data_IF_379784181574
#
_entry.id   IF_379784181574
#
_cell.length_a   1.000
_cell.length_b   1.000
_cell.length_c   1.000
_cell.angle_alpha   90.00
_cell.angle_beta   90.00
_cell.angle_gamma   90.00
#
_symmetry.space_group_name_H-M   'P 1'
#
loop_
_entity.id
_entity.type
_entity.pdbx_description
1 polymer ?
#
# COMPACT_ATOMS: atom_id res chain seq x y z
N UNK A 1 -0.03 8.11 -8.53
CA UNK A 1 -1.58 7.61 -8.39
C UNK A 1 -0.99 6.35 -7.21
N UNK A 2 -0.29 4.96 -8.23
CA UNK A 2 -0.47 3.75 -7.24
C UNK A 2 0.58 4.04 -5.92
N UNK A 3 1.71 4.97 -5.70
CA UNK A 3 2.32 5.16 -4.21
C UNK A 3 1.45 6.16 -3.53
N UNK A 4 0.74 7.14 -4.09
CA UNK A 4 -0.33 7.49 -3.53
C UNK A 4 -1.65 6.74 -2.74
N UNK A 5 -1.85 5.85 -3.78
CA UNK A 5 -2.68 4.64 -2.81
C UNK A 5 -2.01 4.25 -1.88
N UNK A 6 -1.34 3.59 -2.09
CA UNK A 6 0.31 2.49 -1.03
C UNK A 6 -0.38 3.49 0.28
N UNK A 7 0.34 4.62 0.31
CA UNK A 7 0.33 5.77 1.41
C UNK A 7 -1.15 6.08 1.89
N UNK A 8 -1.89 6.12 1.15
CA UNK A 8 -3.10 6.39 1.84
C UNK A 8 -3.84 5.08 2.50
N UNK A 9 -3.68 4.08 1.88
CA UNK A 9 -3.88 3.04 2.26
C UNK A 9 -3.50 2.43 4.17
N UNK A 10 -2.21 2.52 3.40
CA UNK A 10 -1.43 2.54 4.83
C UNK A 10 -1.82 3.29 5.82
N UNK A 11 -2.27 4.55 6.06
CA UNK A 11 -2.60 5.55 6.95
C UNK A 11 -4.10 5.17 7.59
N UNK A 12 -5.07 5.15 6.11
CA UNK A 12 -6.35 5.23 6.39
C UNK A 12 -7.22 3.72 6.29
N UNK A 13 -6.77 2.54 6.13
CA UNK A 13 -7.41 1.58 5.55
C UNK A 13 -7.30 1.67 4.04
N UNK A 14 -8.00 0.47 3.57
CA UNK A 14 -7.79 0.30 2.28
C UNK A 14 -9.55 0.84 1.48
N UNK A 15 -10.65 0.34 2.96
CA UNK A 15 -11.97 0.39 2.77
C UNK A 15 -12.33 1.67 2.60
N UNK A 16 -11.99 2.65 3.31
CA UNK A 16 -12.30 4.71 2.86
C UNK A 16 -11.65 4.84 2.02
N UNK A 17 -10.39 4.65 1.39
CA UNK A 17 -9.60 5.35 0.54
C UNK A 17 -10.15 5.00 -1.25
N UNK A 18 -11.08 6.19 -1.39
CA UNK A 18 -11.47 5.93 -2.61
C UNK A 18 -10.60 6.40 -3.64
N UNK A 19 -10.84 6.30 -5.62
CA UNK A 19 -10.07 6.90 -6.32
C UNK A 19 -9.72 8.23 -5.99
N UNK A 20 -10.98 9.04 -6.07
CA UNK A 20 -10.56 10.63 -5.98
C UNK A 20 -9.60 11.03 -4.89
N UNK A 21 -9.76 10.29 -3.74
CA UNK A 21 -8.86 10.74 -2.47
C UNK A 21 -6.70 10.30 -3.18
N UNK A 22 -7.17 9.43 -3.72
CA UNK A 22 -5.51 9.18 -4.45
C UNK A 22 -5.48 9.88 -5.56
N UNK A 23 -6.78 10.64 -6.17
CA UNK A 23 -6.26 11.93 -7.00
C UNK A 23 -5.95 12.78 -6.86
N UNK A 24 -6.44 13.14 -5.80
CA UNK A 24 -6.05 15.14 -4.70
C UNK A 24 -4.61 14.70 -4.14
N UNK A 25 -4.47 13.78 -3.74
CA UNK A 25 -2.89 12.84 -3.31
C UNK A 25 -2.04 13.35 -3.80
N UNK A 26 -2.18 12.62 -5.06
CA UNK A 26 -1.53 12.40 -6.21
C UNK A 26 -1.06 13.61 -7.11
N UNK A 27 -1.99 14.56 -7.36
CA UNK A 27 -1.74 15.45 -7.79
C UNK A 27 -2.39 14.81 -9.66
N UNK A 28 -2.62 13.95 -10.13
CA UNK A 28 -2.84 13.47 -11.49
C UNK A 28 -4.13 13.95 -11.81
N UNK A 29 -3.88 14.22 -12.92
CA UNK A 29 -5.01 14.81 -13.65
C UNK A 29 -6.41 13.56 -13.72
N UNK A 30 -7.99 13.75 -13.62
CA UNK A 30 -8.70 13.10 -13.50
C UNK A 30 -8.87 11.64 -14.46
N UNK A 31 -8.54 12.45 -15.84
CA UNK A 31 -8.55 11.42 -16.71
C UNK A 31 -7.35 10.23 -16.42
N UNK A 32 -6.36 10.67 -15.68
CA UNK A 32 -5.61 9.23 -15.24
C UNK A 32 -5.92 8.07 -14.64
N UNK A 33 -7.03 8.39 -14.09
CA UNK A 33 -7.81 7.17 -13.32
C UNK A 33 -8.55 6.42 -14.18
N UNK A 34 -8.93 6.86 -15.12
CA UNK A 34 -9.96 5.86 -16.22
C UNK A 34 -9.24 5.51 -17.55
N UNK A 35 -7.73 6.07 -17.69
CA UNK A 35 -6.95 5.83 -18.46
C UNK A 35 -5.63 4.79 -18.26
N UNK A 36 -5.41 4.60 -17.09
CA UNK A 36 -4.35 3.96 -16.38
C UNK A 36 -4.86 2.88 -15.80
N UNK A 37 -6.42 3.01 -14.84
CA UNK A 37 -6.63 1.90 -14.24
C UNK A 37 -8.20 1.31 -14.67
N UNK A 38 -8.37 0.89 -16.25
CA UNK A 38 -9.51 0.46 -16.60
C UNK A 38 -10.56 -0.46 -15.30
N UNK A 39 -9.53 -1.18 -14.35
CA UNK A 39 -10.46 -1.77 -13.59
C UNK A 39 -10.57 -1.48 -12.68
N UNK A 40 -10.49 0.09 -12.26
CA UNK A 40 -11.09 0.69 -11.18
C UNK A 40 -10.24 0.74 -10.05
N UNK A 41 -10.69 0.77 -9.05
CA UNK A 41 -10.33 0.81 -7.65
C UNK A 41 -9.79 0.39 -7.22
N UNK A 42 -10.34 -1.26 -7.60
CA UNK A 42 -9.51 -2.64 -6.88
C UNK A 42 -8.01 -3.25 -7.85
N UNK A 43 -7.92 -2.88 -9.00
CA UNK A 43 -7.02 -2.73 -9.63
C UNK A 43 -5.74 -1.76 -8.81
N UNK A 44 -6.48 -0.68 -9.25
CA UNK A 44 -5.37 0.77 -8.00
C UNK A 44 -4.78 -0.38 -6.68
N UNK A 45 -5.62 -0.57 -6.12
CA UNK A 45 -5.50 -1.50 -5.00
C UNK A 45 -4.14 -2.12 -4.81
N UNK A 46 -4.48 -3.37 -5.94
CA UNK A 46 -3.77 -4.60 -5.96
C UNK A 46 -2.89 -4.27 -6.45
N UNK A 47 -2.01 -3.10 -7.48
CA UNK A 47 -0.69 -2.19 -7.90
C UNK A 47 -0.31 -1.64 -6.36
N UNK A 48 -1.25 -1.51 -5.95
CA UNK A 48 -0.72 -0.65 -4.43
C UNK A 48 -0.20 -1.23 -3.61
N UNK A 49 -0.48 -2.66 -3.55
CA UNK A 49 -0.19 -3.86 -2.90
C UNK A 49 0.92 -4.12 -3.41
N UNK A 50 1.26 -4.36 -4.85
CA UNK A 50 2.25 -4.93 -5.27
C UNK A 50 3.97 -4.10 -5.34
N UNK A 51 3.29 -2.79 -5.78
CA UNK A 51 4.22 -1.62 -4.97
C UNK A 51 5.44 -1.71 -3.92
N UNK A 52 4.04 -1.84 -2.77
CA UNK A 52 4.49 -1.92 -1.20
C UNK A 52 5.56 -2.95 -1.23
N UNK A 53 4.41 -4.36 -1.26
CA UNK A 53 5.28 -5.13 -1.44
C UNK A 53 7.06 -5.44 -2.11
N UNK A 54 6.84 -5.34 -3.45
CA UNK A 54 8.49 -4.73 -4.24
C UNK A 54 8.95 -3.76 -3.63
N UNK A 55 8.86 -3.05 -3.11
CA UNK A 55 10.03 -1.93 -2.18
C UNK A 55 10.17 -2.53 -1.07
N UNK A 56 9.56 -3.47 -0.28
CA UNK A 56 10.57 -3.83 0.76
C UNK A 56 11.14 -5.03 0.48
N UNK A 57 10.91 -5.72 -0.63
CA UNK A 57 11.87 -7.15 -1.39
C UNK A 57 12.93 -5.92 -2.00
N UNK A 58 12.32 -5.53 -2.55
CA UNK A 58 13.98 -4.53 -2.96
C UNK A 58 14.76 -4.08 -1.90
N UNK A 59 14.51 -4.09 -0.30
CA UNK A 59 15.47 -3.72 0.34
C UNK A 59 16.32 -4.73 1.06
N UNK A 60 15.46 -5.80 1.22
CA UNK A 60 15.96 -7.32 1.22
C UNK A 60 17.29 -7.58 0.44
N UNK A 61 16.70 -7.76 -1.14
CA UNK A 61 17.51 -8.00 -1.84
C UNK A 61 18.84 -7.10 -2.17
N UNK A 62 18.88 -5.46 -1.61
CA UNK A 62 19.99 -4.86 -1.36
C UNK A 62 20.80 -5.09 -0.17
N UNK A 63 20.09 -5.58 0.95
CA UNK A 63 20.85 -5.68 2.27
C UNK A 63 22.11 -6.39 1.88
N UNK A 64 23.54 -5.88 2.84
CA UNK A 64 24.25 -6.56 2.96
C UNK A 64 24.38 -7.90 4.40
N UNK A 65 23.42 -7.77 4.89
CA UNK A 65 23.06 -8.68 6.33
C UNK A 65 21.88 -8.29 6.67
N UNK A 66 21.05 -9.41 7.77
CA UNK A 66 20.19 -9.32 8.33
C UNK A 66 20.28 -7.69 9.35
N UNK A 67 21.13 -7.70 9.88
CA UNK A 67 22.02 -6.61 10.88
C UNK A 67 21.17 -5.28 9.69
N UNK A 68 21.86 -5.53 8.77
CA UNK A 68 21.93 -3.74 7.79
C UNK A 68 20.27 -3.63 7.51
N UNK A 69 19.65 -4.52 7.31
CA UNK A 69 18.33 -4.31 6.95
C UNK A 69 17.21 -4.08 8.03
N UNK A 70 17.68 -5.19 8.88
CA UNK A 70 16.74 -4.03 10.46
C UNK A 70 17.00 -3.07 10.92
N UNK A 71 18.44 -2.38 10.53
CA UNK A 71 18.67 -1.21 11.20
C UNK A 71 17.86 -0.18 10.15
N UNK A 72 17.90 -0.46 8.98
CA UNK A 72 17.36 0.62 7.73
C UNK A 72 16.27 0.82 7.94
N UNK A 73 15.14 -0.50 8.00
CA UNK A 73 14.04 -0.75 8.60
C UNK A 73 13.20 -0.14 9.65
N UNK A 74 14.23 -0.06 10.85
CA UNK A 74 13.66 0.41 11.84
C UNK A 74 13.71 2.06 11.53
N UNK A 75 14.91 2.62 11.30
CA UNK A 75 15.20 3.95 10.40
C UNK A 75 14.30 4.49 9.72
N UNK A 76 13.44 3.81 8.82
CA UNK A 76 12.26 3.78 7.90
C UNK A 76 11.20 4.47 8.42
N UNK A 77 10.62 3.18 9.77
CA UNK A 77 9.59 3.11 10.29
C UNK A 77 9.23 4.15 10.82
N UNK A 78 10.49 4.69 11.89
CA UNK A 78 10.54 5.72 12.52
C UNK A 78 10.30 7.09 11.59
N UNK A 79 11.06 7.23 10.76
CA UNK A 79 11.12 8.30 9.83
C UNK A 79 9.75 8.22 9.70
N UNK A 80 8.82 7.46 9.26
CA UNK A 80 7.44 7.74 8.23
C UNK A 80 6.36 7.65 9.48
N UNK A 81 6.70 7.06 10.34
CA UNK A 81 5.33 6.94 12.05
C UNK A 81 5.78 8.33 12.54
N UNK A 82 6.84 9.29 12.77
CA UNK A 82 7.10 10.24 13.29
C UNK A 82 6.54 11.55 12.14
N UNK A 83 6.53 11.35 10.97
CA UNK A 83 6.06 12.21 10.05
C UNK A 83 4.29 12.24 9.37
N UNK A 84 4.17 11.12 10.10
CA UNK A 84 2.61 10.82 10.09
C UNK A 84 1.29 10.61 11.07
N UNK A 85 2.35 11.38 12.23
CA UNK A 85 1.30 11.15 13.66
C UNK A 85 1.33 10.19 14.36
N UNK A 86 1.90 8.89 13.57
CA UNK A 86 2.26 7.32 14.30
C UNK A 86 0.51 6.84 13.25
N UNK A 87 0.20 6.80 12.78
CA UNK A 87 -0.72 6.78 11.70
C UNK A 87 -0.13 5.84 10.29
N UNK A 88 1.08 5.98 9.86
CA UNK A 88 1.37 5.02 8.96
C UNK A 88 1.84 3.71 9.38
N UNK A 89 1.14 2.32 8.51
CA UNK A 89 1.27 1.20 8.96
C UNK A 89 2.07 0.63 7.89
N UNK A 90 1.33 -0.64 7.51
CA UNK A 90 1.52 -1.61 6.45
C UNK A 90 0.46 -1.83 5.48
N UNK A 91 0.63 -1.25 4.56
CA UNK A 91 -0.44 -1.24 3.52
C UNK A 91 -0.91 -2.67 3.00
N UNK A 92 -0.55 -3.91 3.47
CA UNK A 92 -0.31 -4.91 3.25
C UNK A 92 -1.29 -5.70 4.24
N UNK A 93 -0.62 -4.83 5.21
CA UNK A 93 -1.45 -5.75 6.65
C UNK A 93 -2.73 -5.05 6.79
N UNK A 94 -3.03 -3.90 5.97
CA UNK A 94 -4.36 -2.74 6.36
C UNK A 94 -5.12 -3.62 5.80
N UNK A 95 -4.88 -3.84 4.41
CA UNK A 95 -6.18 -4.69 3.86
C UNK A 95 -6.54 -5.88 4.71
N UNK A 96 -5.55 -6.81 4.89
CA UNK A 96 -5.64 -8.13 5.24
C UNK A 96 -6.37 -8.03 6.58
N UNK A 97 -5.76 -6.87 7.13
CA UNK A 97 -6.44 -7.02 8.36
C UNK A 97 -8.76 -6.42 8.86
N UNK A 98 -8.94 -5.59 7.12
CA UNK A 98 -9.82 -4.85 6.85
C UNK A 98 -10.86 -6.24 6.53
N UNK A 99 -10.24 -7.58 5.90
CA UNK A 99 -10.99 -8.69 5.95
C UNK A 99 -12.03 -9.08 6.07
N UNK A 100 -12.94 -9.55 6.09
CA UNK A 100 -14.58 -9.90 6.94
C UNK A 100 -15.11 -8.46 7.48
N UNK A 101 -14.74 -7.13 7.41
CA UNK A 101 -15.38 -6.00 7.57
C UNK A 101 -17.14 -6.16 6.61
N UNK A 102 -18.16 -5.63 7.07
CA UNK A 102 -19.16 -5.08 6.57
C UNK A 102 -18.76 -4.19 5.62
N UNK A 103 -18.91 -4.52 3.94
CA UNK A 103 -18.78 -3.81 3.16
C UNK A 103 -17.39 -4.08 2.57
N UNK A 104 -16.68 -4.63 3.00
CA UNK A 104 -15.12 -5.31 2.39
C UNK A 104 -15.41 -5.89 0.98
N UNK A 105 -15.86 -5.39 -0.20
CA UNK A 105 -15.90 -6.13 -1.62
C UNK A 105 -14.55 -7.03 -2.06
N UNK A 106 -13.63 -6.59 -1.10
CA UNK A 106 -12.15 -6.53 -2.00
C UNK A 106 -11.56 -7.73 -2.11
N UNK A 107 -12.30 -9.04 -2.42
CA UNK A 107 -11.48 -10.40 -2.42
C UNK A 107 -10.19 -10.39 -3.42
N UNK A 108 -10.11 -9.48 -4.19
CA UNK A 108 -9.25 -9.70 -5.14
C UNK A 108 -8.05 -9.19 -4.55
N UNK A 109 -8.41 -7.70 -3.72
CA UNK A 109 -6.94 -7.22 -2.69
C UNK A 109 -6.73 -7.66 -2.00
N UNK A 110 -7.44 -8.17 -1.29
CA UNK A 110 -7.17 -9.49 0.12
C UNK A 110 -6.06 -10.65 -0.59
N UNK A 111 -6.80 -11.42 -1.39
CA UNK A 111 -5.85 -12.43 -2.57
C UNK A 111 -4.30 -11.85 -2.50
N UNK A 112 -4.36 -10.74 -2.97
CA UNK A 112 -2.85 -10.15 -3.22
C UNK A 112 -2.29 -10.18 -2.17
N UNK A 113 -2.90 -9.18 -1.11
CA UNK A 113 -2.10 -9.11 0.25
C UNK A 113 -1.80 -10.36 0.84
N UNK A 114 -2.38 -11.37 0.63
CA UNK A 114 -2.06 -12.47 0.96
C UNK A 114 -0.96 -13.14 0.05
N UNK A 115 -1.20 -13.04 -0.99
CA UNK A 115 0.20 -13.49 -2.08
C UNK A 115 1.43 -13.02 -1.71
N UNK A 116 1.22 -11.68 -1.38
CA UNK A 116 2.64 -10.60 -0.62
C UNK A 116 3.39 -11.48 -0.21
N UNK A 117 2.96 -12.59 1.00
CA UNK A 117 3.21 -13.23 1.82
C UNK A 117 4.14 -14.82 1.71
N UNK A 118 3.58 -15.03 0.19
CA UNK A 118 4.00 -16.71 -0.32
C UNK A 118 4.88 -16.68 -1.19
N UNK A 119 5.83 -15.25 -1.39
CA UNK A 119 6.82 -14.98 -2.43
C UNK A 119 8.13 -15.71 -1.86
#
# INVERSE_FOLDING_TARGET
MVASAALLIRERGAHPTAIADVLAHSGAPRGSAYHYFPGGRNQLLCEAIDYASDQVAARIDKADSAGVLLDAMIAGFRKQLSASDFRAGCPVVAVAVEAGEPGAEETAALDRAGAAFLR
#
